data_IF_817788689501
#
_entry.id   IF_817788689501
#
_cell.length_a   1.000
_cell.length_b   1.000
_cell.length_c   1.000
_cell.angle_alpha   90.00
_cell.angle_beta   90.00
_cell.angle_gamma   90.00
#
_symmetry.space_group_name_H-M   'P 1'
#
loop_
_entity.id
_entity.type
_entity.pdbx_description
1 polymer ?
#
# COMPACT_ATOMS: atom_id res chain seq x y z
N UNK A 1 21.61 -18.62 -28.86
CA UNK A 1 19.96 -17.99 -28.30
C UNK A 1 20.40 -16.54 -27.40
N UNK A 2 19.00 -16.23 -28.19
CA UNK A 2 18.25 -14.59 -27.70
C UNK A 2 17.65 -15.57 -26.85
N UNK A 3 18.09 -14.77 -25.22
CA UNK A 3 17.46 -15.09 -23.71
C UNK A 3 16.61 -13.98 -24.17
N UNK A 4 15.09 -13.59 -24.11
CA UNK A 4 14.01 -13.01 -24.05
C UNK A 4 13.84 -12.65 -22.71
N UNK A 5 14.63 -11.55 -21.98
CA UNK A 5 14.45 -11.06 -21.23
C UNK A 5 12.70 -10.20 -20.81
N UNK A 6 11.74 -11.12 -20.41
CA UNK A 6 10.50 -11.25 -20.36
C UNK A 6 10.36 -9.80 -19.08
N UNK A 7 10.21 -8.65 -19.40
CA UNK A 7 10.35 -7.91 -18.36
C UNK A 7 9.07 -8.03 -17.37
N UNK A 8 8.84 -7.95 -16.25
CA UNK A 8 8.73 -8.37 -15.01
C UNK A 8 7.19 -7.63 -14.73
N UNK A 9 5.64 -7.67 -15.17
CA UNK A 9 4.86 -6.33 -15.00
C UNK A 9 4.55 -5.96 -13.40
N UNK A 10 4.37 -4.67 -13.02
CA UNK A 10 4.03 -4.46 -12.12
C UNK A 10 3.42 -5.32 -11.10
N UNK A 11 2.14 -5.85 -11.51
CA UNK A 11 1.57 -6.81 -11.02
C UNK A 11 2.72 -8.06 -10.62
N UNK A 12 3.45 -8.29 -11.29
CA UNK A 12 4.15 -9.85 -10.99
C UNK A 12 5.06 -9.49 -9.96
N UNK A 13 5.60 -7.93 -9.67
CA UNK A 13 6.83 -7.57 -8.79
C UNK A 13 6.43 -7.40 -7.44
N UNK A 14 4.97 -6.77 -7.47
CA UNK A 14 4.13 -6.70 -6.11
C UNK A 14 3.43 -7.79 -5.85
N UNK A 15 3.46 -9.17 -6.45
CA UNK A 15 2.36 -10.35 -6.48
C UNK A 15 2.87 -10.67 -4.56
N UNK A 16 3.62 -11.15 -4.38
CA UNK A 16 4.00 -11.43 -2.86
C UNK A 16 3.00 -10.70 -1.79
N UNK A 17 3.01 -9.45 -2.17
CA UNK A 17 2.31 -8.25 -1.76
C UNK A 17 0.55 -8.70 -1.38
N UNK A 18 -0.03 -8.90 -2.37
CA UNK A 18 -0.98 -8.68 -3.58
C UNK A 18 -1.77 -10.12 -2.41
N UNK A 19 -0.63 -11.48 -2.56
CA UNK A 19 -1.24 -13.05 -1.93
C UNK A 19 -1.21 -12.87 -0.43
N UNK A 20 0.11 -12.40 -0.30
CA UNK A 20 -0.24 -12.01 1.62
C UNK A 20 -1.34 -11.43 1.95
N UNK A 21 -1.70 -10.38 1.47
CA UNK A 21 -3.09 -9.21 1.92
C UNK A 21 -4.25 -10.65 1.48
N UNK A 22 -4.40 -11.03 0.37
CA UNK A 22 -5.43 -11.91 -0.09
C UNK A 22 -5.54 -13.14 0.95
N UNK A 23 -4.77 -13.60 1.72
CA UNK A 23 -4.49 -14.78 2.56
C UNK A 23 -4.89 -14.38 3.86
N UNK A 24 -4.61 -13.08 4.30
CA UNK A 24 -5.08 -12.44 5.53
C UNK A 24 -7.13 -11.83 5.59
N UNK A 25 -7.42 -12.29 4.40
CA UNK A 25 -9.17 -12.35 4.19
C UNK A 25 -9.53 -10.49 3.23
N UNK A 26 -7.97 -9.79 2.50
CA UNK A 26 -8.16 -8.45 1.85
C UNK A 26 -8.64 -8.52 0.79
N UNK A 27 -9.16 -7.85 0.09
CA UNK A 27 -9.55 -7.70 -1.38
C UNK A 27 -8.20 -6.72 -1.66
N UNK A 28 -6.97 -7.13 -1.81
CA UNK A 28 -5.81 -5.87 -2.76
C UNK A 28 -6.47 -5.79 -3.67
N UNK A 29 -5.93 -4.75 -4.83
CA UNK A 29 -6.04 -4.42 -6.26
C UNK A 29 -4.96 -3.53 -6.42
N UNK A 30 -4.29 -4.07 -7.22
CA UNK A 30 -2.57 -3.09 -8.06
C UNK A 30 -3.47 -1.96 -9.01
N UNK A 31 -2.97 -0.58 -8.83
CA UNK A 31 -3.87 0.35 -9.67
C UNK A 31 -3.05 1.50 -10.24
N UNK A 32 -2.92 1.81 -11.56
CA UNK A 32 -1.94 2.55 -12.59
C UNK A 32 -2.85 3.81 -12.14
N UNK A 33 -1.94 4.25 -11.47
CA UNK A 33 -2.72 6.42 -11.17
C UNK A 33 -1.73 7.05 -12.45
N UNK A 34 -1.32 6.60 -13.48
CA UNK A 34 -0.52 7.05 -14.58
C UNK A 34 1.16 7.46 -14.31
N UNK A 35 1.84 7.71 -15.81
CA UNK A 35 2.83 8.04 -16.04
C UNK A 35 3.91 6.82 -15.00
N UNK A 36 3.85 5.46 -14.71
CA UNK A 36 4.18 4.38 -14.59
C UNK A 36 4.54 4.38 -13.10
N UNK A 37 3.49 4.79 -12.55
CA UNK A 37 3.34 5.13 -10.83
C UNK A 37 2.12 4.09 -10.24
N UNK A 38 1.90 3.70 -9.82
CA UNK A 38 1.25 2.72 -8.94
C UNK A 38 0.64 2.53 -7.46
N UNK A 39 -0.04 2.59 -6.96
CA UNK A 39 -0.51 2.27 -5.74
C UNK A 39 -1.47 1.34 -5.67
N UNK A 40 -1.80 0.28 -4.32
CA UNK A 40 -1.87 -0.84 -4.06
C UNK A 40 -3.41 -0.54 -3.12
N UNK A 41 -4.42 -0.68 -3.76
CA UNK A 41 -6.04 -0.41 -2.87
C UNK A 41 -6.23 -1.61 -2.74
N UNK A 42 -6.85 -1.59 -0.96
CA UNK A 42 -7.82 -2.71 -0.65
C UNK A 42 -9.32 -2.09 -0.44
N UNK A 43 -9.69 -3.08 -0.64
CA UNK A 43 -11.41 -2.38 -0.92
C UNK A 43 -11.96 -2.24 1.05
N UNK A 44 -13.22 -1.53 1.09
CA UNK A 44 -13.42 -0.71 2.34
C UNK A 44 -13.07 -1.82 3.59
N UNK A 45 -11.73 -1.37 4.46
CA UNK A 45 -11.50 -2.18 5.94
C UNK A 45 -11.91 -1.03 6.83
N UNK A 46 -13.49 -1.35 7.52
CA UNK A 46 -14.10 -0.61 8.06
C UNK A 46 -14.90 0.22 8.00
N UNK A 47 -14.99 0.78 6.69
CA UNK A 47 -16.14 1.29 5.83
C UNK A 47 -14.60 2.39 5.35
N UNK A 48 -13.19 2.45 5.57
CA UNK A 48 -12.02 3.43 5.14
C UNK A 48 -12.30 2.40 3.87
N UNK A 49 -11.36 3.96 2.81
CA UNK A 49 -10.50 2.87 1.87
C UNK A 49 -9.33 3.26 2.43
N UNK A 50 -7.86 2.10 1.82
CA UNK A 50 -7.45 1.87 2.25
C UNK A 50 -6.14 1.95 0.68
N UNK A 51 -5.24 2.80 0.47
CA UNK A 51 -3.92 2.65 0.04
C UNK A 51 -2.49 2.64 0.26
N UNK A 52 -2.29 1.68 -0.29
CA UNK A 52 -0.54 1.44 0.35
C UNK A 52 0.46 1.63 -1.06
N UNK A 53 1.13 2.53 -0.74
CA UNK A 53 2.30 3.29 -1.61
C UNK A 53 3.69 3.31 -1.56
N UNK A 54 4.60 4.05 -2.13
CA UNK A 54 6.24 3.51 -1.86
C UNK A 54 6.31 4.90 -0.61
N UNK A 55 7.02 4.46 0.17
CA UNK A 55 7.16 5.57 1.26
C UNK A 55 7.70 6.92 0.42
N UNK A 56 8.10 7.48 -0.30
CA UNK A 56 8.49 8.21 -1.04
C UNK A 56 7.22 9.22 -1.62
N UNK A 57 6.53 8.15 -2.22
CA UNK A 57 5.42 8.53 -3.47
C UNK A 57 4.57 7.01 -3.79
N UNK A 58 4.40 7.36 -4.89
CA UNK A 58 3.42 6.17 -5.57
C UNK A 58 4.40 4.45 -5.60
N UNK A 59 3.96 3.74 -5.62
CA UNK A 59 4.96 2.50 -6.26
C UNK A 59 5.21 2.42 -7.70
N UNK A 60 6.95 2.40 -7.98
CA UNK A 60 7.49 2.51 -8.65
C UNK A 60 6.94 0.82 -9.80
N UNK A 61 6.93 1.06 -10.86
CA UNK A 61 7.04 -0.13 -11.78
C UNK A 61 8.12 -1.26 -11.34
N UNK A 62 9.33 -1.17 -10.84
CA UNK A 62 10.25 -1.27 -10.48
C UNK A 62 10.32 -1.65 -8.94
N UNK A 63 10.15 -3.17 -8.55
CA UNK A 63 10.01 -2.83 -7.06
C UNK A 63 11.42 -2.64 -6.42
N UNK A 64 12.47 -2.89 -6.69
CA UNK A 64 14.09 -2.73 -6.81
C UNK A 64 13.83 -1.51 -6.57
N UNK A 65 13.27 -0.71 -6.79
CA UNK A 65 13.29 0.90 -6.68
C UNK A 65 12.88 1.45 -5.40
N UNK A 66 11.85 0.56 -5.06
CA UNK A 66 11.00 1.14 -3.59
C UNK A 66 11.92 0.99 -2.62
N UNK A 67 11.94 2.03 -1.96
CA UNK A 67 12.17 3.07 -0.74
C UNK A 67 11.96 2.40 0.83
N UNK A 68 10.70 2.13 0.80
CA UNK A 68 9.61 1.01 2.06
C UNK A 68 8.50 1.27 1.72
N UNK A 69 7.77 1.37 2.49
CA UNK A 69 6.01 1.29 2.33
C UNK A 69 5.08 2.67 3.08
N UNK A 70 4.08 2.90 2.22
CA UNK A 70 3.07 3.79 2.82
C UNK A 70 1.86 3.26 3.04
N UNK A 71 1.19 3.35 3.83
CA UNK A 71 -0.27 2.58 4.38
C UNK A 71 -1.29 3.75 4.90
N UNK A 72 -2.09 4.20 4.68
CA UNK A 72 -3.09 5.70 4.13
C UNK A 72 -4.45 5.08 4.35
N UNK A 73 -5.61 5.33 5.80
CA UNK A 73 -6.49 5.45 5.41
C UNK A 73 -7.37 6.73 5.49
N UNK A 74 -8.53 6.63 4.87
CA UNK A 74 -9.11 7.10 4.10
C UNK A 74 -10.39 7.33 4.25
N UNK A 75 -11.13 8.63 4.79
CA UNK A 75 -12.67 8.64 4.89
C UNK A 75 -13.31 8.72 3.90
N UNK A 76 -14.15 7.69 3.44
CA UNK A 76 -15.31 7.50 2.72
C UNK A 76 -15.82 8.89 2.19
N UNK A 77 -16.30 9.18 3.01
CA UNK A 77 -17.53 10.32 3.44
C UNK A 77 -16.34 11.48 3.32
N UNK A 78 -15.34 11.62 2.98
CA UNK A 78 -14.62 13.28 3.37
C UNK A 78 -14.50 13.83 1.85
N UNK A 79 -14.73 14.89 1.38
CA UNK A 79 -13.96 15.27 0.54
C UNK A 79 -12.57 14.96 0.21
N UNK A 80 -11.56 14.48 -1.00
CA UNK A 80 -9.96 14.02 -1.62
C UNK A 80 -9.53 15.13 -0.73
N UNK A 81 -9.42 16.00 -0.43
CA UNK A 81 -8.52 17.08 0.28
C UNK A 81 -8.31 16.63 1.96
N UNK A 82 -9.11 15.95 2.39
CA UNK A 82 -9.31 15.86 3.60
C UNK A 82 -9.49 14.44 4.34
N UNK A 83 -9.63 13.43 3.16
CA UNK A 83 -9.98 12.14 3.41
C UNK A 83 -9.20 11.51 4.32
N UNK A 84 -7.38 11.81 4.26
CA UNK A 84 -6.62 11.08 5.01
C UNK A 84 -6.95 11.09 6.22
N UNK A 85 -7.42 10.13 6.74
CA UNK A 85 -7.72 9.81 8.40
C UNK A 85 -6.26 9.89 9.21
N UNK A 86 -5.52 8.27 8.59
CA UNK A 86 -4.20 8.10 9.28
C UNK A 86 -3.35 7.53 8.41
N UNK A 87 -1.65 7.93 8.73
CA UNK A 87 -0.86 6.85 7.77
C UNK A 87 0.19 6.29 8.98
N UNK A 88 0.89 5.49 8.16
CA UNK A 88 1.82 5.09 8.67
C UNK A 88 3.29 4.46 7.58
N UNK A 89 4.20 4.81 7.67
CA UNK A 89 5.73 4.62 6.63
C UNK A 89 6.19 3.55 7.34
N UNK A 90 7.66 2.95 6.59
CA UNK A 90 8.14 2.38 6.96
C UNK A 90 9.45 2.44 5.81
N UNK A 91 11.01 2.17 6.04
CA UNK A 91 12.11 2.16 5.07
C UNK A 91 12.12 0.70 5.13
N UNK A 92 11.53 -0.59 5.30
CA UNK A 92 11.54 -1.73 5.36
C UNK A 92 10.45 -1.89 4.16
N UNK A 93 11.31 -2.26 2.89
CA UNK A 93 10.09 -2.89 2.00
C UNK A 93 9.70 -4.32 1.81
N UNK A 94 9.35 -5.14 2.96
CA UNK A 94 9.43 -6.60 3.39
C UNK A 94 7.84 -6.70 2.95
N UNK A 95 7.15 -6.90 2.17
CA UNK A 95 5.34 -7.24 2.29
C UNK A 95 4.82 -7.27 3.91
N UNK A 96 5.51 -7.91 4.45
CA UNK A 96 5.10 -8.55 5.88
C UNK A 96 4.63 -7.25 6.74
N UNK A 97 5.27 -6.21 6.80
CA UNK A 97 5.48 -4.91 7.25
C UNK A 97 4.46 -4.60 6.67
N UNK A 98 3.97 -4.62 6.01
CA UNK A 98 2.36 -3.83 5.34
C UNK A 98 1.18 -4.29 6.15
N UNK A 99 1.15 -5.67 6.59
CA UNK A 99 0.14 -6.44 6.78
C UNK A 99 0.24 -6.30 8.63
N UNK A 100 1.23 -6.11 9.17
CA UNK A 100 1.42 -4.99 10.39
C UNK A 100 1.00 -4.06 10.52
N UNK A 101 1.27 -3.01 9.78
CA UNK A 101 0.22 -1.72 9.69
C UNK A 101 -0.57 -1.83 9.84
N UNK A 102 -1.27 -2.93 9.15
CA UNK A 102 -2.91 -2.84 8.70
C UNK A 102 -3.67 -3.64 9.97
N UNK A 103 -3.01 -4.49 10.70
CA UNK A 103 -3.42 -5.65 11.75
C UNK A 103 -3.20 -3.89 13.15
N UNK A 104 -2.29 -3.42 13.00
CA UNK A 104 -1.54 -2.48 14.50
C UNK A 104 -2.76 -1.22 13.86
N UNK A 105 -3.11 -0.62 12.79
CA UNK A 105 -4.13 0.02 12.71
C UNK A 105 -5.64 0.02 12.70
N UNK A 106 -6.02 -1.78 12.88
CA UNK A 106 -7.18 -2.38 13.22
C UNK A 106 -7.64 -2.11 14.46
N UNK A 107 -6.30 -2.78 15.40
CA UNK A 107 -6.64 -2.84 16.73
C UNK A 107 -6.49 -1.31 17.54
N UNK A 108 -6.29 -0.15 16.91
CA UNK A 108 -6.45 0.73 17.45
C UNK A 108 -7.12 1.86 17.17
N UNK A 109 -8.61 1.53 16.47
CA UNK A 109 -9.64 1.52 16.22
C UNK A 109 -9.57 3.39 16.02
N UNK A 110 -9.45 3.55 15.12
CA UNK A 110 -9.25 4.97 14.51
C UNK A 110 -10.14 6.04 15.18
N UNK A 111 -9.96 7.10 16.09
CA UNK A 111 -9.43 8.79 15.51
C UNK A 111 -8.24 9.38 15.92
N UNK A 112 -7.28 9.63 14.96
CA UNK A 112 -6.06 10.28 15.43
C UNK A 112 -5.62 11.12 13.91
N UNK A 113 -6.07 12.35 14.01
CA UNK A 113 -5.14 13.05 13.11
C UNK A 113 -3.77 13.26 12.54
N UNK A 114 -3.01 12.25 11.79
CA UNK A 114 -1.26 12.47 11.69
C UNK A 114 -0.83 11.90 13.05
N UNK A 115 -0.35 10.46 12.93
CA UNK A 115 1.29 10.62 13.57
C UNK A 115 2.19 9.83 12.90
N UNK A 116 2.98 10.23 12.58
CA UNK A 116 4.48 9.65 12.13
C UNK A 116 4.58 8.26 12.98
N UNK A 117 4.75 7.31 12.80
CA UNK A 117 5.07 5.93 13.32
C UNK A 117 6.57 5.65 13.44
N UNK A 118 7.18 6.44 14.11
CA UNK A 118 8.88 5.69 13.97
C UNK A 118 8.81 4.17 14.41
N UNK A 119 9.47 3.21 13.40
CA UNK A 119 10.05 1.82 13.95
C UNK A 119 10.86 2.03 15.35
#
# INVERSE_FOLDING_TARGET
MKTTNYATTAEQQYGDVLELLADHGYEPALRDIGSGCFVISIKPVYDYGVLIADKDGPLFEQRSEQTGWTVGFYSPEADITDALIAYAETDNCSAEVVLRILERIKRESVPVKKRRVAE
#
